data_IF_394252117668
#
_entry.id   IF_394252117668
#
_cell.length_a   1.000
_cell.length_b   1.000
_cell.length_c   1.000
_cell.angle_alpha   90.00
_cell.angle_beta   90.00
_cell.angle_gamma   90.00
#
_symmetry.space_group_name_H-M   'P 1'
#
loop_
_entity.id
_entity.type
_entity.pdbx_description
1 polymer ?
#
# COMPACT_ATOMS: atom_id res chain seq x y z
N UNK A 1 -2.14 -28.16 24.37
CA UNK A 1 -3.23 -26.98 24.59
C UNK A 1 -4.39 -26.52 23.94
N UNK A 2 -5.26 -26.53 24.92
CA UNK A 2 -6.78 -26.24 24.84
C UNK A 2 -6.64 -24.95 24.18
N UNK A 3 -7.85 -24.62 23.00
CA UNK A 3 -8.21 -23.27 21.99
C UNK A 3 -9.28 -23.51 21.93
N UNK A 4 -10.04 -21.65 22.39
CA UNK A 4 -11.09 -21.60 21.69
C UNK A 4 -10.61 -20.77 20.53
N UNK A 5 -11.29 -20.94 19.31
CA UNK A 5 -11.77 -20.08 18.07
C UNK A 5 -12.31 -19.79 17.22
N UNK A 6 -12.66 -18.64 17.94
CA UNK A 6 -14.42 -18.26 17.09
C UNK A 6 -14.23 -16.98 16.20
N UNK A 7 -13.13 -16.53 15.55
CA UNK A 7 -13.02 -15.89 14.59
C UNK A 7 -13.50 -15.76 13.39
N UNK A 8 -14.29 -14.62 13.45
CA UNK A 8 -14.88 -14.32 12.05
C UNK A 8 -16.30 -14.81 12.03
N UNK A 9 -16.84 -15.35 13.78
CA UNK A 9 -18.69 -16.19 13.04
C UNK A 9 -19.46 -14.89 13.56
N UNK A 10 -19.18 -13.56 13.18
CA UNK A 10 -20.28 -12.50 13.50
C UNK A 10 -21.14 -12.96 14.95
N UNK A 11 -20.26 -13.93 15.65
CA UNK A 11 -21.33 -13.30 17.10
C UNK A 11 -20.92 -12.61 17.66
N UNK A 12 -22.21 -11.89 18.58
CA UNK A 12 -23.07 -10.86 19.05
C UNK A 12 -23.05 -10.93 20.70
N UNK A 13 -22.53 -11.07 21.08
CA UNK A 13 -23.10 -11.44 22.82
C UNK A 13 -22.11 -11.40 23.40
N UNK A 14 -21.90 -10.96 24.63
CA UNK A 14 -21.02 -10.71 26.27
C UNK A 14 -20.23 -11.73 26.19
N UNK A 15 -18.91 -10.93 26.19
CA UNK A 15 -17.93 -12.18 27.15
C UNK A 15 -18.27 -12.81 28.39
N UNK A 16 -18.31 -14.49 28.18
CA UNK A 16 -18.40 -15.45 28.93
C UNK A 16 -17.61 -14.87 30.48
N UNK A 17 -18.40 -14.71 31.47
CA UNK A 17 -17.51 -14.86 32.83
C UNK A 17 -16.76 -16.12 33.27
N UNK A 18 -17.08 -16.80 32.62
CA UNK A 18 -16.15 -18.37 33.13
C UNK A 18 -15.42 -19.13 32.25
N UNK A 19 -14.53 -19.45 32.09
CA UNK A 19 -14.02 -20.31 30.67
C UNK A 19 -13.13 -21.69 31.35
N UNK A 20 -13.36 -22.70 30.79
CA UNK A 20 -12.67 -23.94 30.85
C UNK A 20 -11.09 -23.77 31.20
N UNK A 21 -10.62 -24.47 32.60
CA UNK A 21 -9.62 -24.10 33.17
C UNK A 21 -8.50 -24.65 32.81
N UNK A 22 -8.40 -25.47 31.49
CA UNK A 22 -7.52 -26.16 30.88
C UNK A 22 -6.87 -25.23 29.37
N UNK A 23 -7.59 -23.90 29.22
CA UNK A 23 -7.66 -23.30 28.36
C UNK A 23 -6.40 -22.13 28.40
N UNK A 24 -5.71 -22.29 27.04
CA UNK A 24 -4.32 -21.81 27.06
C UNK A 24 -4.31 -20.71 25.84
N UNK A 25 -5.58 -20.80 24.77
CA UNK A 25 -5.47 -19.93 23.58
C UNK A 25 -6.92 -19.32 23.54
N UNK A 26 -7.51 -18.17 23.78
CA UNK A 26 -8.62 -17.69 23.31
C UNK A 26 -8.80 -16.51 22.19
N UNK A 27 -9.07 -16.96 20.90
CA UNK A 27 -9.45 -16.16 20.17
C UNK A 27 -10.58 -16.05 19.54
N UNK A 28 -11.35 -14.47 19.74
CA UNK A 28 -12.85 -13.82 19.61
C UNK A 28 -12.67 -12.74 18.40
N UNK A 29 -11.57 -12.45 18.04
CA UNK A 29 -11.08 -11.75 16.95
C UNK A 29 -12.20 -11.72 15.79
N UNK A 30 -12.62 -10.21 15.43
CA UNK A 30 -13.20 -10.08 14.05
C UNK A 30 -14.77 -10.24 14.40
N UNK A 31 -15.59 -10.07 15.40
CA UNK A 31 -16.96 -10.43 15.69
C UNK A 31 -17.66 -9.14 16.04
N UNK A 32 -18.77 -9.31 16.71
CA UNK A 32 -19.49 -8.30 16.99
C UNK A 32 -19.73 -8.22 18.90
N UNK A 33 -18.54 -9.11 19.82
CA UNK A 33 -18.75 -8.85 21.16
C UNK A 33 -19.08 -8.16 21.82
N UNK A 34 -19.75 -7.91 22.72
CA UNK A 34 -19.86 -6.65 23.35
C UNK A 34 -19.95 -6.04 24.55
N UNK A 35 -20.21 -4.85 25.33
CA UNK A 35 -20.11 -4.81 26.97
C UNK A 35 -18.76 -4.91 27.10
N UNK A 36 -18.32 -5.50 28.72
CA UNK A 36 -17.06 -5.06 28.98
C UNK A 36 -16.45 -6.06 29.48
N UNK A 37 -15.22 -5.96 29.83
CA UNK A 37 -14.39 -7.10 29.99
C UNK A 37 -14.88 -7.52 31.34
N UNK A 38 -15.40 -8.93 31.77
CA UNK A 38 -16.34 -9.23 32.90
C UNK A 38 -14.76 -9.39 34.25
N UNK A 39 -14.99 -8.66 35.49
CA UNK A 39 -13.67 -9.14 36.52
C UNK A 39 -13.59 -10.09 36.94
N UNK A 40 -14.41 -11.14 36.41
CA UNK A 40 -14.01 -12.79 36.80
C UNK A 40 -13.25 -13.61 35.82
N UNK A 41 -12.46 -12.78 34.76
CA UNK A 41 -11.55 -13.04 33.93
C UNK A 41 -10.71 -13.33 34.44
N UNK A 42 -10.50 -13.17 35.93
CA UNK A 42 -9.21 -13.81 36.77
C UNK A 42 -9.00 -14.97 37.12
N UNK A 43 -10.37 -15.68 36.76
CA UNK A 43 -10.21 -17.28 36.54
C UNK A 43 -9.88 -17.89 35.26
N UNK A 44 -8.94 -17.33 34.13
CA UNK A 44 -8.46 -17.50 33.34
C UNK A 44 -6.97 -18.11 33.25
N UNK A 45 -6.37 -18.54 34.24
CA UNK A 45 -5.14 -18.62 34.93
C UNK A 45 -4.39 -19.42 33.93
N UNK A 46 -4.58 -20.38 32.83
CA UNK A 46 -3.68 -20.78 32.13
C UNK A 46 -3.86 -20.44 30.43
N UNK A 47 -4.59 -18.79 30.55
CA UNK A 47 -4.17 -18.08 29.20
C UNK A 47 -3.07 -17.36 28.84
N UNK A 48 -2.10 -17.90 27.80
CA UNK A 48 -1.13 -17.72 27.24
C UNK A 48 -1.66 -16.58 26.38
N UNK A 49 -2.77 -16.67 25.40
CA UNK A 49 -3.17 -15.80 24.27
C UNK A 49 -4.02 -15.43 24.58
N UNK A 50 -4.65 -14.19 24.36
CA UNK A 50 -6.00 -13.54 24.81
C UNK A 50 -6.28 -12.84 23.21
N UNK A 51 -6.93 -12.67 21.90
CA UNK A 51 -7.52 -12.24 20.98
C UNK A 51 -8.85 -11.81 20.92
N UNK A 52 -8.90 -10.52 21.25
CA UNK A 52 -10.36 -10.24 21.55
C UNK A 52 -10.34 -8.70 20.03
N UNK A 53 -9.58 -8.82 19.39
CA UNK A 53 -9.61 -7.52 18.18
C UNK A 53 -10.72 -7.00 17.27
N UNK A 54 -10.79 -6.25 16.53
CA UNK A 54 -11.98 -5.92 15.84
C UNK A 54 -13.27 -6.43 16.50
N UNK A 55 -13.84 -5.91 17.28
CA UNK A 55 -15.23 -5.98 18.24
C UNK A 55 -16.11 -5.20 18.79
N UNK A 56 -16.75 -4.88 19.58
CA UNK A 56 -17.82 -3.84 20.50
C UNK A 56 -17.52 -3.77 21.64
N UNK A 57 -16.56 -4.39 22.04
CA UNK A 57 -16.06 -4.63 23.74
C UNK A 57 -15.69 -3.05 24.13
N UNK A 58 -16.25 -2.76 25.52
CA UNK A 58 -16.58 -1.39 26.14
C UNK A 58 -15.48 -1.79 27.13
N UNK A 59 -15.88 -0.16 28.10
CA UNK A 59 -15.36 -0.21 29.32
C UNK A 59 -13.94 -0.07 30.05
N UNK A 60 -13.48 0.07 31.05
CA UNK A 60 -12.33 0.54 31.18
C UNK A 60 -11.63 -1.51 31.07
N UNK A 61 -10.04 -1.31 30.91
CA UNK A 61 -9.51 -2.50 31.44
C UNK A 61 -9.56 -3.05 32.81
N UNK A 62 -10.17 -4.48 33.01
CA UNK A 62 -10.16 -4.16 34.54
C UNK A 62 -8.63 -4.69 35.36
N UNK A 63 -8.51 -4.29 36.66
CA UNK A 63 -7.63 -4.88 37.23
C UNK A 63 -6.91 -6.28 37.06
N UNK A 64 -8.33 -7.13 37.47
CA UNK A 64 -8.20 -8.31 37.08
C UNK A 64 -7.52 -9.09 35.83
N UNK A 65 -7.66 -8.32 34.96
CA UNK A 65 -6.97 -9.11 33.60
C UNK A 65 -5.45 -8.67 33.83
N UNK A 66 -4.86 -8.12 34.93
CA UNK A 66 -3.14 -8.04 35.54
C UNK A 66 -3.08 -9.92 36.14
N UNK A 67 -4.08 -10.22 36.20
CA UNK A 67 -4.11 -11.67 37.44
C UNK A 67 -3.86 -12.60 36.29
N UNK A 68 -3.78 -12.50 34.68
CA UNK A 68 -3.29 -13.46 33.69
C UNK A 68 -1.85 -13.42 33.72
N UNK A 69 -0.80 -14.12 34.85
CA UNK A 69 0.58 -14.08 35.09
C UNK A 69 0.86 -15.07 33.47
N UNK A 70 0.32 -15.92 33.31
CA UNK A 70 1.19 -16.23 31.79
C UNK A 70 1.02 -15.88 30.81
N UNK A 71 0.35 -14.66 30.34
CA UNK A 71 -0.28 -14.35 29.05
C UNK A 71 1.09 -13.94 28.19
N UNK A 72 1.41 -14.08 27.28
CA UNK A 72 2.47 -13.75 26.24
C UNK A 72 1.97 -12.93 25.28
N UNK A 73 0.18 -13.05 24.87
CA UNK A 73 -0.38 -12.20 23.47
C UNK A 73 -1.51 -11.65 24.01
N UNK A 74 -1.52 -10.31 24.15
CA UNK A 74 -2.94 -9.60 24.83
C UNK A 74 -3.05 -8.95 23.30
N UNK A 75 -4.10 -9.04 22.59
CA UNK A 75 -4.94 -8.14 21.07
C UNK A 75 -6.15 -7.80 21.79
N UNK A 76 -6.38 -6.57 22.07
CA UNK A 76 -7.44 -6.13 22.46
C UNK A 76 -7.86 -4.44 21.31
N UNK A 77 -6.54 -4.54 20.77
CA UNK A 77 -7.17 -3.42 19.78
C UNK A 77 -8.46 -3.46 18.79
N UNK A 78 -9.01 -2.12 18.37
CA UNK A 78 -10.18 -2.08 17.56
C UNK A 78 -11.46 -2.33 18.62
N UNK A 79 -11.29 -1.84 19.64
CA UNK A 79 -12.51 -2.04 20.63
C UNK A 79 -12.68 -0.46 20.85
N UNK A 80 -13.79 -0.23 22.43
CA UNK A 80 -14.13 0.84 22.82
C UNK A 80 -13.92 0.90 24.28
N UNK A 81 -12.66 0.25 24.70
CA UNK A 81 -12.26 0.43 25.52
C UNK A 81 -11.55 1.95 26.32
N UNK A 82 -12.28 2.62 26.93
CA UNK A 82 -11.58 3.68 27.64
C UNK A 82 -11.05 3.65 29.41
N UNK A 83 -10.73 5.00 29.37
CA UNK A 83 -9.78 4.83 30.88
C UNK A 83 -8.32 4.82 30.98
N UNK A 84 -8.08 4.74 32.23
CA UNK A 84 -6.35 4.75 32.31
C UNK A 84 -5.72 2.66 32.44
N UNK A 85 -4.36 2.65 31.84
CA UNK A 85 -4.33 1.15 32.33
C UNK A 85 -3.90 1.02 33.41
N UNK A 86 -3.46 0.02 34.08
CA UNK A 86 -3.74 -0.30 35.28
C UNK A 86 -2.33 -0.74 35.88
N UNK A 87 -1.78 -0.24 36.52
CA UNK A 87 -0.13 -0.27 36.83
C UNK A 87 0.39 -1.27 37.14
N UNK A 88 -0.52 -2.15 37.41
CA UNK A 88 -0.27 -3.46 38.16
C UNK A 88 0.02 -4.45 36.84
N UNK A 89 0.00 -3.75 35.80
CA UNK A 89 0.71 -4.41 34.38
C UNK A 89 1.85 -5.39 34.58
N UNK A 90 2.73 -5.04 35.79
CA UNK A 90 4.20 -5.25 36.03
C UNK A 90 3.93 -6.69 36.00
N UNK A 91 2.84 -7.49 36.33
CA UNK A 91 2.79 -8.91 36.59
C UNK A 91 2.85 -9.65 35.07
N UNK A 92 2.80 -8.89 33.83
CA UNK A 92 2.45 -9.71 32.53
C UNK A 92 4.19 -10.49 32.58
N UNK A 93 4.97 -11.05 32.62
CA UNK A 93 6.36 -11.11 33.01
C UNK A 93 6.49 -11.59 31.52
N UNK A 94 5.79 -12.79 31.14
CA UNK A 94 5.52 -13.39 29.76
C UNK A 94 5.27 -12.79 28.58
N UNK A 95 4.80 -11.14 28.79
CA UNK A 95 4.05 -10.75 28.07
C UNK A 95 4.96 -10.37 26.37
N UNK A 96 5.17 -11.09 25.19
CA UNK A 96 6.12 -11.00 24.24
C UNK A 96 5.12 -9.55 23.30
N UNK A 97 3.93 -10.09 23.11
CA UNK A 97 3.08 -8.74 22.40
C UNK A 97 2.25 -8.18 22.73
N UNK A 98 1.65 -6.62 22.98
CA UNK A 98 0.34 -5.80 23.49
C UNK A 98 0.34 -5.30 22.02
N UNK A 99 -0.78 -4.98 21.28
CA UNK A 99 -1.64 -4.43 21.19
C UNK A 99 -3.43 -4.00 21.77
N UNK A 100 -3.03 -2.77 21.77
CA UNK A 100 -4.40 -1.72 22.22
C UNK A 100 -4.68 -0.16 21.50
N UNK A 101 -4.08 -0.54 19.90
CA UNK A 101 -4.69 0.16 19.59
C UNK A 101 -5.92 0.71 19.22
N UNK A 102 -6.13 2.06 18.43
CA UNK A 102 -7.83 2.02 17.83
C UNK A 102 -8.58 1.31 19.08
N UNK A 103 -8.40 2.34 20.21
CA UNK A 103 -9.54 2.14 21.48
C UNK A 103 -9.59 4.07 22.20
N UNK A 104 -10.35 3.95 23.16
CA UNK A 104 -10.50 5.23 24.04
C UNK A 104 -10.01 5.54 24.90
N UNK A 105 -8.48 4.50 25.30
CA UNK A 105 -7.82 4.32 26.45
C UNK A 105 -7.29 5.84 26.44
N UNK A 106 -7.17 6.48 27.93
CA UNK A 106 -6.73 7.48 28.59
C UNK A 106 -5.57 7.60 29.54
N UNK A 107 -4.82 9.18 29.84
CA UNK A 107 -4.15 8.62 31.17
C UNK A 107 -2.58 8.61 30.68
N UNK A 108 -1.88 8.41 31.82
CA UNK A 108 -0.43 8.17 31.40
C UNK A 108 0.31 6.52 30.79
N UNK A 109 1.12 6.53 29.96
CA UNK A 109 1.28 5.79 29.65
C UNK A 109 2.13 5.25 31.25
N UNK A 110 1.86 3.91 31.90
CA UNK A 110 2.76 3.65 32.95
C UNK A 110 4.12 3.06 32.89
N UNK A 111 4.75 3.32 33.70
CA UNK A 111 6.36 3.33 33.73
C UNK A 111 6.39 2.14 33.79
N UNK A 112 5.74 1.23 34.50
CA UNK A 112 5.89 -0.27 34.30
C UNK A 112 5.69 -1.24 33.58
N UNK A 113 5.68 -0.46 32.25
CA UNK A 113 6.07 -1.14 31.13
C UNK A 113 7.90 -2.09 31.06
N UNK A 114 8.49 -0.64 31.19
CA UNK A 114 9.65 -0.83 31.61
C UNK A 114 10.78 -2.03 32.49
N UNK A 115 9.77 -2.92 32.87
CA UNK A 115 9.58 -4.35 33.53
C UNK A 115 9.25 -5.10 33.00
N UNK A 116 8.76 -5.20 32.00
CA UNK A 116 8.12 -6.16 30.77
C UNK A 116 9.16 -6.44 30.16
N UNK A 117 10.42 -6.91 30.45
CA UNK A 117 11.95 -7.64 29.41
C UNK A 117 11.18 -8.30 28.26
N UNK A 118 10.37 -9.22 28.42
CA UNK A 118 9.59 -9.83 27.32
C UNK A 118 9.02 -9.33 26.04
N UNK A 119 8.51 -8.13 26.45
CA UNK A 119 8.07 -7.65 25.23
C UNK A 119 8.47 -6.84 24.21
N UNK A 120 8.19 -7.43 23.29
CA UNK A 120 9.30 -7.17 22.01
C UNK A 120 8.19 -6.66 20.98
N UNK A 121 6.98 -6.32 21.12
CA UNK A 121 6.17 -5.86 20.25
C UNK A 121 4.98 -4.93 21.07
N UNK A 122 4.63 -3.72 21.18
CA UNK A 122 4.10 -2.66 21.87
C UNK A 122 2.96 -1.59 20.66
N UNK A 123 1.72 -1.69 20.85
CA UNK A 123 1.16 -0.62 19.93
C UNK A 123 0.01 -0.12 20.52
N UNK A 124 -0.22 0.77 20.76
CA UNK A 124 -0.69 1.86 22.18
C UNK A 124 -1.17 2.95 21.12
N UNK A 125 -0.91 2.93 19.56
CA UNK A 125 -1.50 3.81 18.83
C UNK A 125 -3.18 4.30 19.03
N UNK A 126 -3.25 5.54 18.35
CA UNK A 126 -4.66 5.57 18.30
C UNK A 126 -5.51 5.87 19.74
N UNK A 127 -5.03 6.60 20.15
CA UNK A 127 -5.68 6.17 22.24
C UNK A 127 -5.97 8.11 22.65
N UNK A 128 -6.02 7.59 23.83
CA UNK A 128 -6.06 9.21 24.29
C UNK A 128 -4.76 9.53 25.53
N UNK A 129 -3.99 8.72 25.19
CA UNK A 129 -2.92 8.98 26.29
C UNK A 129 -1.94 9.97 26.51
N UNK A 130 -1.70 10.58 27.54
CA UNK A 130 -1.04 11.73 27.69
C UNK A 130 -0.24 11.86 28.34
N UNK A 131 0.71 12.65 28.79
CA UNK A 131 1.79 13.04 29.45
C UNK A 131 3.27 12.80 28.58
N UNK A 132 4.01 12.90 29.51
CA UNK A 132 5.22 12.40 28.95
C UNK A 132 5.59 10.60 28.63
N UNK A 133 6.76 9.94 27.89
CA UNK A 133 7.08 8.70 27.27
C UNK A 133 7.87 8.35 28.43
N UNK A 134 7.42 7.34 29.00
CA UNK A 134 9.01 7.06 30.23
C UNK A 134 9.40 6.63 29.66
N UNK A 135 10.41 7.23 30.04
CA UNK A 135 12.31 6.95 30.01
C UNK A 135 12.38 5.01 30.20
N UNK A 136 11.70 4.69 31.08
CA UNK A 136 12.08 2.94 31.51
C UNK A 136 11.51 2.46 30.38
N UNK A 137 10.51 2.85 29.32
CA UNK A 137 10.27 2.17 27.86
C UNK A 137 11.40 1.61 27.31
N UNK A 138 12.92 2.61 27.40
CA UNK A 138 14.00 2.30 26.98
C UNK A 138 14.78 1.18 27.65
N UNK A 139 14.48 0.14 28.57
CA UNK A 139 14.86 -1.23 29.30
C UNK A 139 14.69 -2.05 28.19
N UNK A 140 13.62 -1.82 27.31
CA UNK A 140 13.05 -3.02 26.42
C UNK A 140 13.92 -3.34 25.12
N UNK A 141 13.73 -4.27 24.83
CA UNK A 141 14.61 -4.30 23.04
C UNK A 141 13.11 -4.92 22.03
N UNK A 142 12.36 -3.52 22.15
CA UNK A 142 11.24 -3.61 21.63
C UNK A 142 11.53 -4.24 19.91
N UNK A 143 11.01 -4.79 19.09
CA UNK A 143 11.17 -4.29 17.60
C UNK A 143 10.08 -4.01 16.75
N UNK A 144 9.01 -3.74 17.91
CA UNK A 144 7.87 -2.69 16.97
C UNK A 144 7.40 -1.70 18.65
N UNK A 145 7.27 -0.38 18.16
CA UNK A 145 6.66 0.55 19.22
C UNK A 145 5.47 1.58 18.22
N UNK A 146 4.65 1.47 18.25
CA UNK A 146 3.94 2.91 18.16
C UNK A 146 3.11 3.43 19.12
N UNK A 147 3.43 4.71 19.52
CA UNK A 147 2.21 5.75 20.33
C UNK A 147 1.93 6.59 19.84
N UNK A 148 1.76 6.53 17.89
CA UNK A 148 1.06 7.57 17.55
C UNK A 148 0.00 8.07 17.69
N UNK A 149 -0.45 9.03 17.08
CA UNK A 149 -2.13 9.35 17.35
C UNK A 149 -2.86 9.52 18.93
N UNK A 150 -1.87 10.05 19.65
CA UNK A 150 -2.38 10.03 21.35
C UNK A 150 -2.21 11.64 21.73
N UNK A 151 -2.24 12.17 22.74
CA UNK A 151 -2.27 13.77 23.56
C UNK A 151 -0.58 13.12 23.75
N UNK A 152 0.55 12.54 23.63
CA UNK A 152 1.62 12.52 24.74
C UNK A 152 2.33 14.13 24.24
N UNK A 153 2.86 14.30 25.27
CA UNK A 153 3.83 15.59 25.40
C UNK A 153 5.25 15.43 25.95
N UNK A 154 5.64 16.77 25.97
CA UNK A 154 7.39 16.47 26.68
C UNK A 154 7.99 15.80 25.00
N UNK A 155 8.95 15.15 25.55
CA UNK A 155 9.90 14.98 24.83
C UNK A 155 10.15 13.47 24.87
N UNK A 156 10.47 13.31 23.01
CA UNK A 156 11.00 11.54 22.94
C UNK A 156 12.21 11.32 24.09
N UNK A 157 12.28 10.03 24.44
CA UNK A 157 13.03 9.27 25.39
C UNK A 157 14.31 9.28 24.00
N UNK A 158 15.95 9.88 24.35
CA UNK A 158 17.01 9.73 23.78
C UNK A 158 16.78 8.55 22.96
N UNK A 159 16.55 7.39 23.49
CA UNK A 159 16.38 5.66 23.01
C UNK A 159 15.98 5.81 21.74
N UNK A 160 14.87 6.10 21.46
CA UNK A 160 13.61 6.42 20.74
C UNK A 160 14.36 7.64 19.12
N UNK A 161 15.23 8.54 19.67
CA UNK A 161 15.18 9.42 18.85
C UNK A 161 15.78 9.12 17.31
N UNK A 162 15.76 7.94 16.76
CA UNK A 162 16.47 7.25 15.69
C UNK A 162 15.48 7.27 14.76
N UNK A 163 15.91 7.30 13.05
CA UNK A 163 14.89 7.08 12.24
C UNK A 163 14.22 5.71 12.07
N UNK A 164 14.65 4.26 12.85
CA UNK A 164 13.69 3.57 12.83
C UNK A 164 12.33 3.66 13.38
N UNK A 165 12.17 4.98 15.04
CA UNK A 165 10.69 5.46 15.32
C UNK A 165 10.09 6.37 15.11
N UNK A 166 10.69 7.35 14.09
CA UNK A 166 10.00 8.31 13.23
C UNK A 166 8.23 8.27 13.24
N UNK A 167 7.64 7.14 12.90
CA UNK A 167 6.82 6.70 13.14
C UNK A 167 5.71 6.48 14.24
N UNK A 168 6.46 6.27 14.92
CA UNK A 168 6.08 5.77 16.59
C UNK A 168 5.36 6.91 17.33
N UNK A 169 5.87 7.95 16.76
CA UNK A 169 5.36 9.21 17.68
C UNK A 169 4.60 10.45 17.14
N UNK A 170 3.96 10.28 15.52
CA UNK A 170 3.38 10.96 14.87
C UNK A 170 1.99 11.23 15.39
N UNK A 171 1.51 12.18 15.30
CA UNK A 171 0.00 12.98 15.42
C UNK A 171 -0.35 13.37 17.27
N UNK A 172 0.74 13.48 17.53
CA UNK A 172 0.91 13.73 19.12
C UNK A 172 1.28 15.16 19.14
N UNK A 173 0.15 16.23 19.49
CA UNK A 173 0.35 17.61 18.86
C UNK A 173 1.49 18.30 20.02
N UNK A 174 1.33 17.82 21.12
CA UNK A 174 2.17 18.49 22.35
C UNK A 174 3.42 17.78 22.57
N UNK A 175 3.81 16.91 21.96
CA UNK A 175 5.43 16.26 21.88
C UNK A 175 6.26 17.28 21.03
N UNK A 176 7.18 17.42 21.74
CA UNK A 176 8.51 18.59 21.36
C UNK A 176 9.78 17.75 20.90
N UNK A 177 9.83 17.36 19.38
CA UNK A 177 10.98 16.70 18.97
C UNK A 177 12.07 17.32 19.12
N UNK A 178 13.62 16.91 19.55
CA UNK A 178 14.42 17.68 19.34
C UNK A 178 15.53 18.21 18.29
N UNK A 179 14.67 18.11 16.81
CA UNK A 179 14.67 18.42 15.93
C UNK A 179 14.43 19.74 15.93
N UNK A 180 15.19 21.00 15.58
CA UNK A 180 15.21 21.97 15.31
C UNK A 180 14.25 22.23 14.09
N UNK A 181 13.78 23.63 14.43
CA UNK A 181 12.78 24.11 13.43
C UNK A 181 11.52 23.65 12.85
N UNK A 182 10.44 24.49 13.52
CA UNK A 182 8.89 24.05 12.89
C UNK A 182 8.53 24.47 11.34
N UNK A 183 9.48 24.38 10.41
CA UNK A 183 9.11 24.83 9.24
C UNK A 183 9.87 24.22 8.07
N UNK A 184 10.87 22.93 8.48
CA UNK A 184 11.56 22.11 7.61
C UNK A 184 11.13 20.68 7.24
N UNK A 185 10.72 20.48 6.42
CA UNK A 185 10.59 19.24 5.88
C UNK A 185 11.72 18.03 6.19
N UNK A 186 11.55 16.94 6.60
CA UNK A 186 12.50 15.89 6.87
C UNK A 186 12.49 15.17 5.87
N UNK A 187 13.59 14.96 5.04
CA UNK A 187 13.85 14.22 3.96
C UNK A 187 14.62 12.68 4.42
N UNK A 188 13.85 11.54 3.94
CA UNK A 188 14.38 10.36 4.28
C UNK A 188 14.49 9.41 3.41
N UNK A 189 16.33 9.61 2.76
CA UNK A 189 16.41 8.68 1.23
C UNK A 189 16.29 7.04 1.62
N UNK A 190 16.12 6.55 0.48
CA UNK A 190 16.01 4.91 0.93
C UNK A 190 17.08 4.49 -0.35
N UNK A 191 17.55 5.69 -1.42
CA UNK A 191 18.26 5.47 -2.51
C UNK A 191 19.81 6.51 -2.17
N UNK A 192 20.73 6.33 -2.88
CA UNK A 192 21.53 7.84 -3.62
C UNK A 192 21.19 8.45 -3.45
N UNK A 193 20.73 9.58 -3.37
CA UNK A 193 20.05 10.89 -4.34
C UNK A 193 20.66 11.66 -4.92
N UNK A 194 20.85 12.82 -6.16
CA UNK A 194 21.60 13.38 -6.62
C UNK A 194 20.39 15.14 -6.31
N UNK A 195 19.78 14.74 -5.98
CA UNK A 195 18.80 16.26 -5.38
C UNK A 195 18.48 16.43 -4.29
N UNK A 196 18.02 17.74 -3.52
CA UNK A 196 17.81 17.77 -2.05
C UNK A 196 16.34 17.90 -2.33
N UNK A 197 15.87 18.25 -0.63
CA UNK A 197 14.58 18.79 -0.95
C UNK A 197 13.56 19.51 -1.61
N UNK A 198 14.41 21.36 -1.78
CA UNK A 198 14.11 21.98 -2.08
C UNK A 198 13.79 21.76 -3.78
N UNK A 199 14.77 21.69 -4.18
CA UNK A 199 14.55 20.61 -5.56
C UNK A 199 12.56 20.24 -6.15
N UNK A 200 12.29 19.15 -5.11
CA UNK A 200 10.78 18.75 -4.51
C UNK A 200 9.89 19.62 -4.80
N UNK A 201 10.21 20.63 -3.47
CA UNK A 201 9.29 21.11 -2.66
C UNK A 201 8.51 22.59 -3.74
N UNK A 202 9.87 22.72 -4.92
CA UNK A 202 9.47 23.84 -5.45
C UNK A 202 9.03 23.27 -6.85
N UNK A 203 8.88 22.24 -7.30
CA UNK A 203 8.04 21.85 -8.47
C UNK A 203 7.02 21.10 -7.96
N UNK A 204 6.42 21.57 -7.01
CA UNK A 204 5.02 21.19 -6.20
C UNK A 204 3.84 21.99 -6.78
N UNK A 205 3.61 22.20 -8.13
CA UNK A 205 2.96 23.26 -8.96
C UNK A 205 1.64 22.34 -9.80
N UNK A 206 1.10 23.21 -10.19
CA UNK A 206 -0.54 22.37 -10.50
C UNK A 206 0.22 22.52 -12.44
N UNK A 207 1.22 23.16 -12.94
CA UNK A 207 1.72 22.58 -14.16
C UNK A 207 2.42 21.71 -14.07
N UNK A 208 2.66 21.07 -12.58
CA UNK A 208 3.79 20.17 -12.61
C UNK A 208 2.56 18.66 -12.48
N UNK A 209 0.98 18.79 -12.02
CA UNK A 209 0.68 18.07 -11.41
C UNK A 209 0.23 17.26 -12.79
N UNK A 210 0.35 15.98 -12.95
CA UNK A 210 -0.10 14.36 -13.97
C UNK A 210 -1.50 13.88 -13.63
N UNK A 211 -1.75 13.30 -12.21
CA UNK A 211 -3.11 12.94 -11.75
C UNK A 211 -3.17 13.29 -10.04
N UNK A 212 -4.75 13.38 -10.39
CA UNK A 212 -5.46 13.69 -8.94
C UNK A 212 -6.05 12.42 -8.43
N UNK A 213 -5.84 12.17 -7.33
CA UNK A 213 -6.65 10.78 -6.74
C UNK A 213 -7.45 10.99 -5.49
N UNK A 214 -7.92 9.84 -5.12
CA UNK A 214 -8.46 10.01 -3.42
C UNK A 214 -7.53 9.99 -2.35
N UNK A 215 -6.32 9.38 -2.82
CA UNK A 215 -5.58 8.88 -1.99
C UNK A 215 -4.29 10.15 -1.78
N UNK A 216 -4.28 11.04 -2.94
CA UNK A 216 -3.42 12.50 -3.52
C UNK A 216 -3.18 12.73 -4.25
N UNK A 217 -2.42 13.89 -4.82
CA UNK A 217 -2.09 14.56 -6.09
C UNK A 217 -0.43 13.90 -6.66
N UNK A 218 -0.32 13.61 -7.73
CA UNK A 218 0.90 13.97 -8.47
C UNK A 218 1.74 14.30 -9.13
N UNK A 219 2.71 14.67 -9.14
CA UNK A 219 3.39 15.47 -9.65
C UNK A 219 4.50 15.09 -10.74
N UNK A 220 4.90 15.23 -11.94
CA UNK A 220 6.30 15.25 -12.46
C UNK A 220 7.45 16.16 -12.37
N UNK A 221 8.00 16.43 -11.78
CA UNK A 221 9.33 17.06 -11.39
C UNK A 221 10.86 16.70 -11.94
N UNK A 222 11.25 18.26 -12.64
CA UNK A 222 12.86 17.80 -12.98
C UNK A 222 13.39 17.71 -12.09
N UNK A 223 14.50 16.58 -12.61
CA UNK A 223 15.67 16.76 -11.23
C UNK A 223 16.24 18.00 -12.06
N UNK A 224 17.04 19.02 -10.93
CA UNK A 224 17.96 20.04 -11.18
C UNK A 224 19.50 19.81 -11.67
N UNK A 225 19.63 18.52 -11.20
CA UNK A 225 20.81 18.06 -11.60
C UNK A 225 21.16 17.35 -12.46
N UNK A 226 20.20 16.61 -13.03
CA UNK A 226 19.95 15.54 -13.64
C UNK A 226 19.08 15.88 -14.84
N UNK A 227 18.84 15.18 -16.30
CA UNK A 227 17.96 15.49 -17.50
C UNK A 227 17.16 14.45 -17.12
N UNK A 228 16.71 14.07 -16.04
CA UNK A 228 15.89 12.97 -15.66
C UNK A 228 14.69 13.93 -14.63
N UNK A 229 13.31 13.02 -14.56
CA UNK A 229 12.26 13.33 -14.16
C UNK A 229 11.91 12.80 -12.80
N UNK A 230 11.30 13.27 -12.03
CA UNK A 230 10.68 12.13 -10.76
C UNK A 230 9.50 12.37 -10.68
N UNK A 231 8.75 11.41 -10.00
CA UNK A 231 7.28 11.37 -9.50
C UNK A 231 7.30 11.48 -8.19
N UNK A 232 6.33 12.86 -7.99
CA UNK A 232 6.09 13.06 -6.09
C UNK A 232 4.81 12.67 -6.09
N UNK A 233 4.63 11.87 -5.38
CA UNK A 233 3.11 11.93 -4.36
C UNK A 233 3.05 12.85 -3.20
N UNK A 234 1.93 13.64 -3.36
CA UNK A 234 1.86 14.21 -2.12
C UNK A 234 0.60 13.35 -1.35
N UNK A 235 0.36 12.83 -0.50
CA UNK A 235 -0.74 12.21 0.61
C UNK A 235 -1.64 13.26 1.06
N UNK A 236 -3.24 13.41 0.74
CA UNK A 236 -4.04 14.36 1.28
C UNK A 236 -4.48 13.75 2.42
N UNK A 237 -4.28 14.73 3.28
CA UNK A 237 -4.34 15.10 4.61
C UNK A 237 -5.98 15.57 4.64
N UNK A 238 -7.11 14.60 5.29
CA UNK A 238 -8.45 14.80 5.24
C UNK A 238 -8.47 14.26 6.69
N UNK A 239 -9.30 14.64 7.78
CA UNK A 239 -9.51 14.83 9.03
C UNK A 239 -10.13 13.28 9.18
N UNK A 240 -10.56 12.73 8.42
CA UNK A 240 -11.45 11.62 8.72
C UNK A 240 -11.24 10.61 7.97
N UNK A 241 -10.50 10.32 6.61
CA UNK A 241 -9.97 9.45 5.72
C UNK A 241 -8.23 9.16 6.34
N UNK A 242 -7.41 10.12 6.65
CA UNK A 242 -6.38 9.84 7.15
C UNK A 242 -5.48 8.52 7.56
N UNK A 243 -6.28 7.89 8.46
CA UNK A 243 -5.70 6.73 9.16
C UNK A 243 -5.66 5.48 7.79
N UNK A 244 -6.21 4.69 6.75
CA UNK A 244 -6.20 4.18 5.78
C UNK A 244 -4.92 4.50 4.90
N UNK A 245 -5.34 5.76 4.78
CA UNK A 245 -4.06 6.06 3.77
C UNK A 245 -3.01 6.16 4.29
N UNK A 246 -2.43 6.76 5.62
CA UNK A 246 -1.27 6.72 6.62
C UNK A 246 -0.60 5.66 6.54
N UNK A 247 -2.02 4.51 6.56
CA UNK A 247 -1.22 3.13 6.79
C UNK A 247 -0.98 2.28 5.34
N UNK A 248 -1.07 2.61 4.37
CA UNK A 248 -0.89 2.63 3.09
C UNK A 248 0.85 3.47 3.04
N UNK A 249 0.44 4.74 3.35
CA UNK A 249 2.25 5.13 3.52
C UNK A 249 2.90 4.58 4.08
N UNK A 250 2.75 4.05 5.02
CA UNK A 250 3.98 3.31 6.15
C UNK A 250 3.50 1.97 5.83
N UNK A 251 3.29 1.35 5.18
CA UNK A 251 3.30 -0.40 4.07
C UNK A 251 4.21 -0.17 2.96
N UNK A 252 3.95 1.30 2.08
CA UNK A 252 5.17 1.14 0.90
C UNK A 252 6.07 1.48 1.07
N UNK A 253 6.53 2.52 2.52
CA UNK A 253 7.82 3.11 2.37
C UNK A 253 8.66 1.75 3.34
N UNK A 254 7.92 0.81 3.90
CA UNK A 254 8.82 -0.33 4.83
C UNK A 254 8.96 -1.26 3.70
N UNK A 255 7.59 -1.73 2.47
CA UNK A 255 7.92 -2.81 1.55
C UNK A 255 8.59 -2.16 0.21
N UNK A 256 8.75 -0.98 0.03
CA UNK A 256 9.57 -0.40 -1.04
C UNK A 256 10.43 0.19 -0.90
N UNK A 257 10.66 0.89 0.54
CA UNK A 257 12.09 1.32 0.56
C UNK A 257 13.24 0.18 0.64
N UNK A 258 12.85 -0.78 0.91
CA UNK A 258 13.93 -2.24 0.96
C UNK A 258 13.80 -3.06 -0.48
N UNK A 259 12.75 -3.14 -0.79
CA UNK A 259 12.71 -3.93 -2.26
C UNK A 259 13.84 -3.24 -3.46
N UNK A 260 14.48 -3.98 -4.38
CA UNK A 260 15.23 -3.66 -5.46
C UNK A 260 15.38 -4.63 -6.50
N UNK A 261 14.69 -4.47 -7.74
CA UNK A 261 14.19 -5.02 -8.69
C UNK A 261 14.03 -4.15 -9.85
N UNK A 262 14.44 -4.87 -11.04
CA UNK A 262 14.40 -4.40 -12.18
C UNK A 262 13.03 -4.13 -12.75
N UNK A 263 11.75 -4.67 -12.64
CA UNK A 263 10.64 -4.79 -13.22
C UNK A 263 9.87 -4.24 -11.61
N UNK A 264 10.62 -3.88 -10.49
CA UNK A 264 9.47 -3.15 -9.85
C UNK A 264 10.11 -1.39 -9.77
N UNK A 265 9.28 0.11 -9.60
CA UNK A 265 9.22 1.11 -9.39
C UNK A 265 10.34 1.15 -8.39
N UNK A 266 11.35 2.29 -8.39
CA UNK A 266 12.17 2.38 -7.04
C UNK A 266 11.52 3.77 -6.74
N UNK A 267 11.09 3.75 -5.22
CA UNK A 267 11.39 4.63 -4.33
C UNK A 267 12.22 5.47 -3.85
N UNK A 268 12.41 6.56 -4.10
CA UNK A 268 13.70 7.39 -4.02
C UNK A 268 14.01 7.39 -2.26
N UNK A 269 13.33 8.30 -2.02
CA UNK A 269 12.96 8.69 -0.78
C UNK A 269 11.81 9.18 -0.95
N UNK A 270 11.58 9.58 0.84
CA UNK A 270 10.11 10.03 1.55
C UNK A 270 10.41 11.77 2.00
N UNK A 271 9.49 12.44 1.89
CA UNK A 271 9.90 13.77 2.40
C UNK A 271 8.14 14.03 3.12
N UNK A 272 8.82 14.27 4.62
CA UNK A 272 7.34 14.57 5.18
C UNK A 272 7.77 15.65 6.03
N UNK A 273 6.77 16.45 6.59
CA UNK A 273 6.41 17.49 8.14
C UNK A 273 5.26 16.82 8.82
N UNK A 274 4.78 17.75 9.18
CA UNK A 274 3.66 17.56 10.96
C UNK A 274 2.13 17.48 9.86
N UNK A 275 1.91 17.84 8.51
CA UNK A 275 0.97 18.00 7.82
C UNK A 275 0.93 17.51 6.42
N UNK A 276 1.93 16.94 5.87
CA UNK A 276 2.11 16.52 4.93
C UNK A 276 3.11 15.45 4.63
N UNK A 277 2.76 14.50 4.12
CA UNK A 277 3.92 13.45 3.49
C UNK A 277 3.91 13.74 1.94
N UNK A 278 4.80 13.28 1.18
CA UNK A 278 5.73 12.84 0.02
C UNK A 278 6.33 11.59 -0.31
N UNK A 279 6.36 10.78 -1.12
CA UNK A 279 6.82 9.89 -1.65
C UNK A 279 7.26 10.23 -3.07
N UNK A 280 8.34 9.87 -3.05
CA UNK A 280 9.22 9.83 -4.59
C UNK A 280 10.09 9.06 -4.76
N UNK A 281 9.51 8.97 -6.43
CA UNK A 281 9.46 7.88 -7.09
C UNK A 281 10.67 7.89 -8.43
N UNK A 282 11.51 6.96 -8.90
CA UNK A 282 11.63 7.41 -10.43
C UNK A 282 10.74 7.77 -11.32
N UNK A 283 10.68 8.68 -12.10
CA UNK A 283 9.68 8.97 -13.02
C UNK A 283 9.75 7.83 -14.41
N UNK A 284 8.68 7.36 -14.40
CA UNK A 284 8.68 6.40 -15.85
C UNK A 284 7.25 6.84 -16.99
N UNK A 285 7.51 6.80 -18.03
CA UNK A 285 6.97 7.01 -18.60
C UNK A 285 5.72 6.07 -19.07
N UNK A 286 4.38 6.07 -19.67
CA UNK A 286 3.20 5.84 -19.50
C UNK A 286 3.46 4.57 -20.25
N UNK A 287 4.03 4.51 -21.36
CA UNK A 287 4.63 3.09 -22.24
C UNK A 287 5.32 2.03 -21.78
N UNK A 288 6.33 2.63 -21.09
CA UNK A 288 7.12 2.24 -20.16
C UNK A 288 6.39 0.99 -18.83
N UNK A 289 5.46 1.61 -18.26
CA UNK A 289 4.52 1.20 -17.34
C UNK A 289 3.92 -0.09 -17.70
N UNK A 290 3.38 -0.24 -18.85
CA UNK A 290 2.28 -1.11 -19.34
C UNK A 290 2.75 -2.11 -19.89
N UNK A 291 4.41 -1.74 -20.53
CA UNK A 291 5.44 -3.26 -21.27
C UNK A 291 5.77 -3.58 -19.93
N UNK A 292 6.22 -2.99 -18.73
CA UNK A 292 6.56 -3.63 -17.39
C UNK A 292 5.37 -4.61 -16.92
N UNK A 293 3.87 -4.17 -17.08
CA UNK A 293 2.63 -4.74 -16.40
C UNK A 293 2.32 -5.87 -17.43
N UNK A 294 2.31 -5.64 -18.82
CA UNK A 294 3.02 -6.97 -19.62
C UNK A 294 3.50 -7.43 -19.43
N UNK A 295 4.71 -7.67 -18.96
CA UNK A 295 6.10 -9.05 -18.45
C UNK A 295 5.25 -9.37 -17.41
N UNK A 296 5.02 -8.98 -16.42
CA UNK A 296 4.17 -9.19 -15.53
C UNK A 296 3.47 -10.54 -15.54
N UNK A 297 2.26 -9.97 -16.18
CA UNK A 297 1.40 -10.77 -16.37
C UNK A 297 1.70 -11.71 -17.26
N UNK A 298 2.72 -11.99 -18.49
CA UNK A 298 3.72 -13.24 -19.34
C UNK A 298 4.19 -13.91 -18.49
N UNK A 299 4.61 -14.05 -17.24
CA UNK A 299 5.11 -14.58 -16.29
C UNK A 299 4.44 -15.22 -15.74
N UNK A 300 3.32 -14.82 -15.39
CA UNK A 300 1.86 -15.38 -14.85
C UNK A 300 1.39 -16.21 -15.71
N UNK A 301 1.51 -16.35 -16.72
CA UNK A 301 0.53 -17.01 -17.92
C UNK A 301 1.67 -18.39 -18.23
N UNK A 302 3.14 -17.74 -18.49
CA UNK A 302 3.69 -18.66 -19.34
C UNK A 302 5.16 -19.60 -18.84
N UNK A 303 5.47 -18.72 -17.76
CA UNK A 303 6.65 -18.89 -16.80
C UNK A 303 6.67 -19.33 -15.48
N UNK A 304 5.46 -19.14 -14.77
CA UNK A 304 5.73 -20.00 -13.62
C UNK A 304 5.54 -21.54 -13.95
N UNK A 305 5.93 -21.93 -12.96
CA UNK A 305 5.88 -23.21 -12.48
C UNK A 305 4.18 -24.05 -12.40
N UNK A 306 3.31 -23.19 -11.54
CA UNK A 306 2.05 -23.51 -11.69
C UNK A 306 1.74 -21.89 -12.63
N UNK A 307 0.32 -22.14 -13.57
CA UNK A 307 -0.22 -21.23 -14.60
C UNK A 307 -1.14 -20.45 -13.40
N UNK A 308 -0.51 -18.87 -13.54
CA UNK A 308 -1.68 -18.33 -12.77
C UNK A 308 -2.19 -17.25 -12.72
N UNK A 309 -3.92 -17.10 -13.24
CA UNK A 309 -4.59 -15.87 -13.25
C UNK A 309 -4.79 -15.10 -12.22
N UNK A 310 -4.57 -13.90 -12.65
CA UNK A 310 -4.68 -12.39 -11.71
C UNK A 310 -6.25 -12.41 -11.46
N UNK A 311 -7.10 -12.07 -11.93
CA UNK A 311 -8.58 -12.13 -11.89
C UNK A 311 -9.14 -10.86 -11.53
N UNK A 312 -8.24 -9.89 -11.43
CA UNK A 312 -8.24 -8.36 -11.46
C UNK A 312 -7.42 -7.14 -11.26
N UNK A 313 -6.91 -7.40 -12.77
CA UNK A 313 -5.98 -6.83 -14.07
C UNK A 313 -7.22 -5.21 -13.87
N UNK A 314 -6.93 -4.68 -13.63
CA UNK A 314 -7.61 -3.01 -13.87
C UNK A 314 -6.63 -1.79 -13.41
N UNK A 315 -7.24 -0.37 -14.05
CA UNK A 315 -5.80 0.24 -14.32
C UNK A 315 -4.98 0.33 -13.02
N UNK A 316 -6.07 0.72 -11.70
CA UNK A 316 -5.45 0.53 -9.95
C UNK A 316 -4.58 -0.83 -9.87
N UNK A 317 -4.70 -1.79 -10.55
CA UNK A 317 -3.71 -2.98 -10.41
C UNK A 317 -2.74 -3.21 -11.24
N UNK A 318 -2.78 -2.90 -12.32
CA UNK A 318 -2.42 -3.09 -13.68
C UNK A 318 -1.05 -1.74 -14.14
N UNK A 319 -1.53 -0.75 -14.21
CA UNK A 319 -0.87 0.40 -13.35
C UNK A 319 -0.32 -0.08 -11.60
N UNK A 320 0.74 0.63 -11.80
CA UNK A 320 1.20 1.25 -10.21
C UNK A 320 0.17 1.61 -9.77
N UNK A 321 -0.38 1.75 -8.17
CA UNK A 321 -1.39 2.14 -7.95
C UNK A 321 -1.25 3.57 -7.72
N UNK A 322 -1.98 4.72 -7.30
CA UNK A 322 -2.21 5.91 -7.54
C UNK A 322 -0.65 6.37 -6.72
N UNK A 323 0.16 5.72 -6.30
CA UNK A 323 1.31 5.20 -5.66
C UNK A 323 2.78 5.13 -5.97
N UNK A 324 2.34 4.74 -7.44
CA UNK A 324 3.96 4.27 -8.11
C UNK A 324 4.61 3.15 -7.97
N UNK A 325 3.52 2.03 -7.40
CA UNK A 325 4.01 0.81 -6.71
C UNK A 325 3.72 -0.57 -7.70
N UNK A 326 5.21 -1.25 -8.59
CA UNK A 326 4.84 -2.33 -9.07
C UNK A 326 4.65 -3.29 -7.83
N UNK A 327 3.54 -3.38 -7.68
CA UNK A 327 3.21 -4.80 -6.80
C UNK A 327 2.16 -6.15 -7.59
N UNK A 328 2.91 -6.78 -7.99
CA UNK A 328 2.02 -7.94 -8.43
C UNK A 328 1.88 -8.26 -6.98
N UNK A 329 0.90 -8.09 -6.11
CA UNK A 329 0.41 -8.24 -4.94
C UNK A 329 -1.00 -8.53 -4.25
N UNK A 330 -1.82 -8.22 -5.30
CA UNK A 330 -3.34 -8.41 -4.82
C UNK A 330 -4.14 -9.85 -5.67
N UNK A 331 -2.68 -11.08 -5.21
CA UNK A 331 -3.39 -12.24 -5.38
C UNK A 331 -4.82 -12.83 -4.32
N UNK A 332 -5.35 -11.83 -3.85
CA UNK A 332 -6.63 -12.32 -2.62
C UNK A 332 -7.32 -13.18 -3.96
N UNK A 333 -7.38 -12.58 -5.07
CA UNK A 333 -8.82 -13.74 -6.17
C UNK A 333 -8.18 -14.27 -7.18
N UNK A 334 -6.21 -14.47 -7.43
CA UNK A 334 -5.35 -14.98 -7.89
C UNK A 334 -5.90 -16.91 -7.84
N UNK A 335 -5.97 -17.38 -9.14
CA UNK A 335 -5.63 -18.80 -9.26
C UNK A 335 -4.81 -19.90 -9.98
N UNK A 336 -4.37 -20.89 -9.78
CA UNK A 336 -3.65 -21.78 -10.44
C UNK A 336 -4.64 -22.55 -11.18
N UNK A 337 -4.01 -22.44 -12.78
CA UNK A 337 -4.51 -23.54 -13.74
C UNK A 337 -4.11 -24.63 -13.43
N UNK A 338 -4.75 -26.08 -13.97
CA UNK A 338 -4.20 -27.20 -14.00
C UNK A 338 -3.60 -27.45 -15.63
N UNK A 339 -3.83 -26.48 -16.98
CA UNK A 339 -3.47 -26.43 -17.80
C UNK A 339 -3.27 -25.57 -18.88
N UNK A 340 -2.54 -24.58 -19.69
CA UNK A 340 -2.58 -23.97 -20.47
C UNK A 340 -3.65 -23.99 -21.70
N UNK A 341 -4.66 -22.52 -21.60
CA UNK A 341 -5.79 -22.76 -23.11
C UNK A 341 -6.89 -23.15 -22.48
N UNK A 342 -7.47 -24.09 -22.11
CA UNK A 342 -8.40 -24.87 -21.51
C UNK A 342 -9.14 -24.10 -20.19
N UNK A 343 -10.42 -24.38 -20.31
CA UNK A 343 -11.24 -23.79 -19.05
C UNK A 343 -11.58 -24.14 -18.09
N UNK A 344 -11.17 -23.87 -16.80
CA UNK A 344 -10.89 -24.56 -15.51
C UNK A 344 -11.94 -23.56 -15.26
N UNK A 345 -12.70 -24.46 -14.34
CA UNK A 345 -13.79 -23.70 -13.42
C UNK A 345 -13.85 -22.94 -12.33
N UNK A 346 -14.22 -21.88 -11.91
CA UNK A 346 -13.76 -21.12 -10.34
C UNK A 346 -15.21 -21.09 -9.44
N UNK A 347 -14.41 -21.30 -8.16
CA UNK A 347 -15.16 -21.09 -7.79
C UNK A 347 -16.47 -19.58 -7.40
N UNK A 348 -16.34 -18.94 -7.74
CA UNK A 348 -17.52 -17.46 -8.24
C UNK A 348 -16.87 -16.53 -9.07
N UNK A 349 -17.47 -16.04 -9.62
CA UNK A 349 -16.88 -14.71 -10.34
C UNK A 349 -16.42 -13.26 -9.33
N UNK A 350 -14.93 -13.25 -9.62
CA UNK A 350 -14.60 -11.61 -9.08
C UNK A 350 -13.62 -11.22 -9.79
N UNK A 351 -13.32 -9.98 -9.53
CA UNK A 351 -12.98 -8.64 -10.39
C UNK A 351 -13.82 -7.44 -10.32
N UNK A 352 -12.94 -5.97 -11.04
CA UNK A 352 -13.71 -4.99 -10.81
C UNK A 352 -14.84 -4.93 -12.13
N UNK A 353 -16.11 -4.46 -11.54
CA UNK A 353 -16.91 -4.65 -12.66
C UNK A 353 -16.78 -4.26 -14.35
N UNK A 354 -16.24 -3.09 -14.19
CA UNK A 354 -15.71 -2.07 -15.40
C UNK A 354 -14.55 -3.61 -16.65
N UNK A 355 -14.37 -3.98 -15.91
CA UNK A 355 -12.81 -4.78 -16.19
C UNK A 355 -12.96 -6.45 -16.80
N UNK A 356 -14.03 -6.80 -16.40
CA UNK A 356 -14.39 -8.48 -16.41
C UNK A 356 -15.14 -8.38 -17.74
N UNK A 357 -14.54 -9.75 -18.25
CA UNK A 357 -14.40 -10.51 -19.56
C UNK A 357 -15.71 -10.67 -19.81
N UNK A 358 -16.47 -10.70 -21.04
CA UNK A 358 -18.05 -10.31 -21.18
C UNK A 358 -18.02 -11.84 -20.99
N UNK A 359 -17.45 -12.78 -21.35
CA UNK A 359 -17.47 -14.30 -21.05
C UNK A 359 -18.15 -14.84 -19.14
N UNK A 360 -17.28 -14.19 -18.51
CA UNK A 360 -17.43 -14.37 -16.65
C UNK A 360 -18.21 -14.20 -16.61
N UNK A 361 -19.67 -13.36 -17.19
CA UNK A 361 -20.64 -12.82 -16.59
C UNK A 361 -21.69 -14.23 -16.36
N UNK A 362 -21.48 -15.14 -17.54
CA UNK A 362 -22.27 -16.20 -18.45
C UNK A 362 -21.73 -17.50 -17.75
N UNK A 363 -20.16 -17.67 -17.66
CA UNK A 363 -19.80 -19.07 -17.29
C UNK A 363 -18.62 -18.76 -15.92
N UNK A 364 -18.56 -20.11 -15.04
CA UNK A 364 -17.45 -20.25 -14.39
C UNK A 364 -16.27 -20.52 -15.09
N UNK A 365 -16.27 -21.03 -16.07
CA UNK A 365 -15.33 -21.55 -16.75
C UNK A 365 -14.81 -20.63 -17.70
N UNK A 366 -13.29 -20.24 -17.44
CA UNK A 366 -12.45 -19.30 -17.72
C UNK A 366 -10.95 -19.80 -17.79
N UNK A 367 -10.02 -18.80 -18.13
CA UNK A 367 -8.68 -19.24 -18.93
C UNK A 367 -8.51 -17.67 -18.81
N UNK A 368 -6.58 -17.67 -19.01
CA UNK A 368 -5.86 -16.45 -18.67
C UNK A 368 -6.21 -15.54 -19.70
N UNK A 369 -7.46 -15.71 -20.67
CA UNK A 369 -7.79 -14.28 -21.72
C UNK A 369 -8.27 -13.36 -20.67
N UNK A 370 -8.57 -13.86 -20.10
CA UNK A 370 -9.46 -12.79 -18.91
C UNK A 370 -8.88 -11.78 -18.38
N UNK A 371 -7.39 -11.82 -17.85
CA UNK A 371 -6.45 -11.26 -17.72
C UNK A 371 -6.21 -10.51 -19.22
N UNK A 372 -6.04 -10.81 -20.06
CA UNK A 372 -6.13 -9.95 -21.30
C UNK A 372 -7.08 -9.01 -21.69
N UNK A 373 -8.14 -9.70 -21.66
CA UNK A 373 -9.50 -8.53 -21.61
C UNK A 373 -9.33 -7.55 -21.03
N UNK A 374 -9.03 -7.64 -19.88
CA UNK A 374 -8.64 -6.67 -18.41
C UNK A 374 -7.46 -5.62 -18.80
N UNK A 375 -6.26 -6.52 -19.24
CA UNK A 375 -5.25 -5.69 -19.66
C UNK A 375 -5.78 -4.74 -20.82
N UNK A 376 -6.38 -5.23 -21.67
CA UNK A 376 -7.15 -3.98 -23.16
C UNK A 376 -7.47 -3.04 -22.59
N UNK A 377 -8.42 -3.26 -21.44
CA UNK A 377 -9.13 -1.86 -21.23
C UNK A 377 -8.55 -0.84 -20.71
N UNK A 378 -7.24 -1.28 -20.01
CA UNK A 378 -5.96 -0.69 -19.34
C UNK A 378 -5.46 -0.11 -20.69
N UNK A 379 -5.28 -0.50 -21.85
CA UNK A 379 -5.10 0.20 -22.64
C UNK A 379 -5.98 1.32 -23.43
N UNK A 380 -6.90 0.83 -24.01
CA UNK A 380 -7.93 1.74 -24.54
C UNK A 380 -7.79 2.69 -23.40
N UNK A 381 -8.05 2.89 -22.14
CA UNK A 381 -8.19 3.74 -20.97
C UNK A 381 -6.91 4.89 -21.15
N UNK A 382 -5.96 4.38 -21.06
CA UNK A 382 -4.47 5.04 -21.54
C UNK A 382 -4.26 5.79 -22.66
N UNK A 383 -4.96 5.34 -23.70
CA UNK A 383 -5.20 6.13 -24.99
C UNK A 383 -6.18 7.30 -24.89
N UNK A 384 -7.36 6.63 -24.45
CA UNK A 384 -8.51 8.27 -23.93
C UNK A 384 -9.05 8.55 -23.36
N UNK A 385 -7.51 8.95 -22.20
CA UNK A 385 -7.29 9.70 -20.74
C UNK A 385 -8.71 9.97 -20.18
N UNK A 386 -9.75 8.89 -20.21
CA UNK A 386 -11.09 9.26 -19.39
C UNK A 386 -11.51 7.54 -18.62
N UNK A 387 -11.70 7.64 -17.33
CA UNK A 387 -12.46 6.51 -17.28
C UNK A 387 -13.19 5.72 -17.69
N UNK A 388 -13.61 4.24 -18.18
CA UNK A 388 -14.37 4.08 -18.71
C UNK A 388 -15.80 3.94 -18.41
N UNK A 389 -16.73 4.91 -18.86
CA UNK A 389 -18.00 5.39 -18.36
C UNK A 389 -19.12 3.87 -18.59
N UNK A 390 -19.55 3.30 -17.59
CA UNK A 390 -20.34 2.35 -17.67
C UNK A 390 -21.46 2.23 -18.91
N UNK A 391 -21.40 2.64 -19.93
CA UNK A 391 -22.73 3.17 -20.85
C UNK A 391 -22.47 3.15 -22.39
N UNK A 392 -21.50 3.34 -22.48
CA UNK A 392 -20.98 3.18 -24.20
C UNK A 392 -21.01 2.20 -24.44
N UNK A 393 -22.02 1.39 -24.65
CA UNK A 393 -22.04 0.24 -26.15
C UNK A 393 -21.43 0.60 -27.32
N UNK A 394 -20.92 1.50 -27.67
CA UNK A 394 -20.58 2.11 -28.75
C UNK A 394 -18.49 2.20 -28.91
N UNK A 395 -18.45 1.44 -27.86
CA UNK A 395 -16.61 1.68 -28.30
C UNK A 395 -16.36 0.91 -29.34
N UNK A 396 -17.00 0.00 -29.52
CA UNK A 396 -16.43 -1.37 -30.71
C UNK A 396 -16.80 0.16 -32.05
N UNK A 397 -17.26 0.79 -32.51
CA UNK A 397 -17.59 1.63 -33.59
C UNK A 397 -17.04 2.92 -33.13
N UNK A 398 -16.64 3.64 -32.68
CA UNK A 398 -15.89 4.76 -32.81
C UNK A 398 -14.32 4.68 -33.17
N UNK A 399 -14.39 5.52 -34.39
CA UNK A 399 -13.11 5.61 -35.02
C UNK A 399 -12.18 5.88 -34.57
N UNK A 400 -10.82 5.81 -34.67
CA UNK A 400 -8.72 6.54 -34.11
C UNK A 400 -9.40 8.06 -34.19
N UNK A 401 -10.18 9.07 -35.18
CA UNK A 401 -10.32 9.87 -35.38
C UNK A 401 -11.44 10.40 -34.85
N UNK A 402 -12.18 9.98 -33.69
CA UNK A 402 -13.20 10.67 -32.87
C UNK A 402 -12.50 10.70 -31.54
N UNK A 403 -11.78 9.81 -31.43
CA UNK A 403 -11.01 9.42 -29.96
C UNK A 403 -9.64 10.24 -29.43
N UNK A 404 -9.03 10.83 -30.58
CA UNK A 404 -8.18 11.92 -30.68
C UNK A 404 -8.36 13.21 -30.17
N UNK A 405 -8.08 14.00 -28.99
CA UNK A 405 -8.65 15.46 -29.03
C UNK A 405 -6.87 15.65 -29.63
N UNK A 406 -7.80 17.32 -30.17
CA UNK A 406 -7.46 17.95 -30.98
C UNK A 406 -6.04 18.67 -30.62
N UNK A 407 -5.82 18.14 -29.21
CA UNK A 407 -4.53 18.45 -28.99
C UNK A 407 -3.14 17.63 -29.62
N UNK A 408 -3.18 16.32 -29.41
CA UNK A 408 -2.10 15.72 -30.38
C UNK A 408 -1.70 15.86 -31.94
N UNK A 409 -1.31 17.12 -31.77
CA UNK A 409 -0.53 17.28 -33.03
C UNK A 409 0.73 17.71 -33.22
N UNK A 410 1.51 16.36 -32.26
CA UNK A 410 3.16 16.52 -33.03
C UNK A 410 3.63 14.98 -33.06
N UNK A 411 4.33 15.02 -33.87
CA UNK A 411 4.42 14.09 -35.02
C UNK A 411 5.26 12.67 -34.22
N UNK A 412 5.54 12.30 -33.17
CA UNK A 412 6.10 11.04 -32.34
C UNK A 412 5.00 10.20 -32.08
N UNK A 413 3.24 11.15 -31.54
CA UNK A 413 2.69 9.92 -31.11
C UNK A 413 1.88 9.36 -31.82
N UNK A 414 1.66 9.93 -32.60
CA UNK A 414 0.07 9.46 -33.27
C UNK A 414 0.35 7.95 -33.57
N UNK A 415 1.68 7.13 -34.09
CA UNK A 415 1.95 6.05 -34.30
C UNK A 415 1.94 4.63 -32.93
N UNK A 416 2.42 5.29 -32.20
CA UNK A 416 2.19 4.45 -30.87
C UNK A 416 1.03 4.62 -30.16
N UNK A 417 0.10 5.99 -30.21
CA UNK A 417 -1.18 5.46 -30.13
C UNK A 417 -2.49 5.21 -30.48
N UNK A 418 -1.97 4.70 -31.48
CA UNK A 418 -2.75 3.80 -32.98
C UNK A 418 -2.16 2.49 -32.85
N UNK A 419 -1.06 2.00 -32.34
CA UNK A 419 -0.47 0.64 -31.90
C UNK A 419 -1.11 0.40 -30.74
N UNK A 420 -1.34 1.27 -29.31
CA UNK A 420 -1.88 0.95 -28.12
C UNK A 420 -3.56 1.01 -28.31
N UNK A 421 -3.87 1.43 -29.08
CA UNK A 421 -5.12 1.53 -29.42
C UNK A 421 -5.84 0.23 -29.90
N UNK A 422 -5.32 -0.20 -31.35
CA UNK A 422 -5.21 -1.15 -32.04
C UNK A 422 -4.74 -2.47 -31.22
N UNK A 423 -4.15 -2.63 -30.24
CA UNK A 423 -3.93 -3.46 -29.22
C UNK A 423 -4.85 -4.07 -28.29
N UNK A 424 -5.15 -2.87 -27.80
CA UNK A 424 -6.68 -2.74 -26.82
C UNK A 424 -7.39 -3.04 -27.15
N UNK A 425 -7.91 -2.65 -28.46
CA UNK A 425 -9.63 -3.24 -29.19
C UNK A 425 -8.87 -4.79 -29.22
N UNK A 426 -7.78 -5.14 -30.20
CA UNK A 426 -7.69 -6.75 -29.88
C UNK A 426 -7.51 -7.84 -28.67
N UNK A 427 -7.52 -7.13 -27.26
CA UNK A 427 -7.39 -7.88 -26.13
C UNK A 427 -8.61 -7.43 -25.75
N UNK A 428 -9.77 -6.38 -26.02
CA UNK A 428 -11.22 -6.35 -25.71
C UNK A 428 -12.26 -7.44 -26.55
N UNK A 429 -11.54 -7.72 -27.68
CA UNK A 429 -12.92 -8.59 -28.26
C UNK A 429 -13.63 -9.63 -27.93
N UNK A 430 -14.88 -9.55 -27.84
CA UNK A 430 -15.94 -10.36 -27.44
C UNK A 430 -15.38 -12.34 -27.19
N UNK A 431 -15.15 -12.65 -28.38
CA UNK A 431 -14.76 -14.04 -28.26
C UNK A 431 -13.15 -13.86 -27.97
N UNK A 432 -13.02 -14.95 -26.56
CA UNK A 432 -11.60 -14.77 -25.87
C UNK A 432 -10.45 -15.75 -26.52
N UNK A 433 -11.06 -16.94 -27.89
CA UNK A 433 -10.01 -17.47 -28.69
C UNK A 433 -9.40 -16.78 -29.58
N UNK A 434 -9.84 -15.45 -30.01
CA UNK A 434 -9.57 -14.21 -30.74
C UNK A 434 -8.44 -13.10 -30.12
N UNK A 435 -8.23 -12.93 -28.95
CA UNK A 435 -7.38 -12.49 -28.26
C UNK A 435 -6.06 -12.58 -28.53
N UNK A 436 -5.33 -11.77 -28.49
CA UNK A 436 -3.80 -12.05 -28.32
C UNK A 436 -3.32 -13.23 -26.87
N UNK A 437 -2.36 -13.67 -27.13
CA UNK A 437 -1.42 -13.94 -25.29
C UNK A 437 -0.84 -12.76 -24.83
N UNK A 438 -0.22 -12.65 -23.37
CA UNK A 438 -0.18 -11.89 -22.72
C UNK A 438 1.75 -11.54 -23.49
N UNK A 439 2.07 -12.59 -24.10
CA UNK A 439 3.50 -12.83 -24.76
C UNK A 439 3.37 -12.35 -25.96
N UNK A 440 2.27 -12.09 -26.56
CA UNK A 440 2.39 -11.40 -28.07
C UNK A 440 2.18 -10.19 -27.97
N UNK A 441 0.82 -9.54 -26.45
CA UNK A 441 0.93 -8.69 -26.47
C UNK A 441 2.14 -7.78 -26.02
N UNK A 442 3.05 -8.84 -25.11
CA UNK A 442 4.11 -8.02 -24.68
C UNK A 442 5.50 -7.79 -25.82
N UNK A 443 4.84 -8.96 -26.99
CA UNK A 443 6.24 -8.47 -28.16
C UNK A 443 5.60 -7.50 -28.88
N UNK A 444 4.43 -7.13 -29.35
CA UNK A 444 3.89 -5.87 -29.58
C UNK A 444 4.52 -4.30 -29.00
N UNK A 445 4.70 -4.17 -27.62
CA UNK A 445 4.71 -3.23 -26.98
C UNK A 445 6.13 -2.61 -26.48
N UNK A 446 6.80 -3.84 -27.13
CA UNK A 446 8.01 -3.29 -27.41
C UNK A 446 8.59 -3.07 -28.78
N UNK A 447 8.07 -3.43 -29.29
CA UNK A 447 8.18 -2.85 -31.13
C UNK A 447 7.87 -1.36 -31.18
N UNK A 448 6.72 -1.08 -30.31
CA UNK A 448 6.44 0.37 -30.23
C UNK A 448 7.94 1.30 -29.42
N UNK A 449 8.06 0.86 -28.19
CA UNK A 449 9.08 1.19 -27.72
C UNK A 449 10.72 1.43 -28.51
N UNK A 450 10.89 0.44 -29.20
CA UNK A 450 12.10 0.08 -30.54
C UNK A 450 11.94 1.60 -31.52
N UNK A 451 11.26 2.09 -32.05
CA UNK A 451 10.53 3.32 -32.66
C UNK A 451 10.89 4.85 -32.01
N UNK A 452 11.12 4.88 -30.85
CA UNK A 452 12.07 6.19 -30.53
C UNK A 452 13.58 6.45 -30.56
N UNK A 453 14.37 5.36 -30.66
CA UNK A 453 15.38 5.29 -31.47
C UNK A 453 15.55 5.88 -32.78
N UNK A 454 14.71 5.97 -33.41
CA UNK A 454 15.39 6.45 -34.87
C UNK A 454 14.74 7.59 -35.36
N UNK A 455 14.56 8.82 -34.30
CA UNK A 455 14.25 10.26 -34.70
C UNK A 455 15.01 10.92 -34.05
N UNK A 456 16.10 10.52 -33.50
CA UNK A 456 17.37 11.77 -33.77
C UNK A 456 18.87 10.75 -34.69
N UNK A 457 18.15 11.09 -35.97
CA UNK A 457 19.28 11.36 -36.92
C UNK A 457 19.64 12.74 -36.86
N UNK A 458 21.02 12.89 -36.27
CA UNK A 458 21.95 13.80 -36.91
C UNK A 458 21.60 14.60 -38.30
N UNK A 459 21.09 15.72 -38.23
CA UNK A 459 21.52 16.44 -39.72
C UNK A 459 23.42 17.27 -39.84
N UNK A 460 23.50 15.53 -39.89
CA UNK A 460 24.59 15.99 -40.94
C UNK A 460 24.69 16.39 -42.52
N UNK A 461 24.43 17.61 -42.36
CA UNK A 461 25.52 18.02 -43.94
C UNK A 461 25.09 19.23 -44.49
N UNK A 462 26.40 19.75 -44.13
CA UNK A 462 27.09 20.97 -45.48
C UNK A 462 28.90 21.15 -44.62
N UNK A 463 29.86 20.20 -44.84
CA UNK A 463 30.59 20.64 -46.28
C UNK A 463 30.82 22.38 -45.88
N UNK A 464 32.62 22.18 -45.49
CA UNK A 464 33.55 22.18 -46.81
C UNK A 464 34.95 21.93 -46.26
N UNK A 465 35.64 21.37 -46.90
CA UNK A 465 37.12 21.08 -46.50
C UNK A 465 38.37 21.60 -46.76
N UNK A 466 39.35 21.36 -46.51
CA UNK A 466 40.62 21.74 -46.97
C UNK A 466 41.26 23.25 -46.72
N UNK A 467 42.41 23.14 -45.92
CA UNK A 467 43.57 23.45 -45.96
C UNK A 467 44.73 22.86 -45.14
N UNK A 468 45.71 22.13 -45.59
CA UNK A 468 47.03 22.26 -45.18
C UNK A 468 47.75 23.26 -44.55
N UNK A 469 48.78 22.80 -43.91
CA UNK A 469 50.26 23.82 -43.72
C UNK A 469 50.11 24.42 -42.08
N UNK A 470 50.96 23.99 -40.92
CA UNK A 470 52.51 23.62 -41.47
C UNK A 470 53.10 24.74 -41.17
N UNK A 471 53.56 24.42 -39.38
CA UNK A 471 54.92 24.46 -39.25
C UNK A 471 54.66 24.93 -37.70
#
# INVERSE_FOLDING_TARGET
MVSVMLAGKSFSRALPSKLARNLSRVDISNNKFSGQIPAKISSWMNIGVFNANNNMLSGKIPVELTTLWNISVLLLDGNQFFGELPSQIISWKSLANLNLSRNKLSGLIPKAFGSLTSLTYLDLSENQFSGQIPSELGHLKLNFLDLSFNQLSRMVPIKYQNGAYNYSFLNNPKLKNHSRDHTTWKLTPFQNLDFDEQNILSGLTENNLIGSSRSGKVYRIANDRSSEFLAVKRICNNRILDHKLQKQFIAEVEILGTIHHSNIVKLLCCISNESSSLLVYEYMEKLQIVIRAAKGLCHMHENCSALTIHRDVKSSNILLDAEFNVKTTDFGLAKILVKQGEPNTMSGVAGSYEYIAPEYAYTTKVNEKIDVYSFGVVLLELVMEREPNSRDEHIERKTIEEVMDEEIKEQCERAQVTTLFSLGLMCTTRSPSTRPTMKEVLEILRQCSHQEGHGRKKNDNEATPLLQNGT
#
